data_IF_428390939576
#
_entry.id   IF_428390939576
#
_cell.length_a   1.000
_cell.length_b   1.000
_cell.length_c   1.000
_cell.angle_alpha   90.00
_cell.angle_beta   90.00
_cell.angle_gamma   90.00
#
_symmetry.space_group_name_H-M   'P 1'
#
loop_
_entity.id
_entity.type
_entity.pdbx_description
1 polymer ?
#
# COMPACT_ATOMS: atom_id res chain seq x y z
N UNK A 1 83.02 6.91 -14.25
CA UNK A 1 81.45 6.84 -13.37
C UNK A 1 80.31 6.98 -13.87
N UNK A 2 79.71 5.71 -14.06
CA UNK A 2 78.12 5.38 -14.33
C UNK A 2 77.23 5.53 -13.34
N UNK A 3 76.64 6.34 -13.17
CA UNK A 3 75.27 6.68 -12.22
C UNK A 3 73.91 5.72 -12.77
N UNK A 4 73.95 4.61 -12.00
CA UNK A 4 72.64 4.05 -12.45
C UNK A 4 71.59 4.22 -11.97
N UNK A 5 70.60 4.78 -12.70
CA UNK A 5 69.48 5.12 -12.06
C UNK A 5 68.15 3.95 -11.94
N UNK A 6 67.49 3.47 -10.82
CA UNK A 6 66.95 2.35 -10.97
C UNK A 6 65.25 3.52 -10.87
N UNK A 7 64.17 2.67 -11.80
CA UNK A 7 63.31 3.09 -12.02
C UNK A 7 62.44 2.32 -11.19
N UNK A 8 62.25 2.94 -9.88
CA UNK A 8 60.42 1.66 -9.08
C UNK A 8 59.10 2.24 -9.33
N UNK A 9 58.77 0.64 -10.29
CA UNK A 9 57.02 0.97 -10.48
C UNK A 9 56.56 0.97 -9.13
N UNK A 10 55.55 1.61 -8.56
CA UNK A 10 54.91 1.54 -7.65
C UNK A 10 53.50 1.44 -8.20
N UNK A 11 53.22 -0.18 -8.05
CA UNK A 11 51.76 -0.53 -8.26
C UNK A 11 50.83 -0.21 -7.52
N UNK A 12 50.33 0.74 -8.05
CA UNK A 12 48.58 1.04 -7.23
C UNK A 12 47.53 -0.32 -7.21
N UNK A 13 46.79 -0.93 -6.20
CA UNK A 13 46.21 -1.50 -6.08
C UNK A 13 44.94 -0.51 -6.27
N UNK A 14 44.21 -0.57 -6.96
CA UNK A 14 42.87 -0.16 -7.35
C UNK A 14 41.71 -1.18 -6.58
N UNK A 15 41.27 -1.23 -5.33
CA UNK A 15 40.79 -1.60 -4.24
C UNK A 15 39.26 -1.33 -4.77
N UNK A 16 38.69 -2.14 -5.71
CA UNK A 16 37.28 -1.16 -6.09
C UNK A 16 36.26 -1.69 -4.52
N UNK A 17 36.14 -0.64 -3.82
CA UNK A 17 35.29 -0.66 -2.81
C UNK A 17 33.70 -1.46 -3.71
N UNK A 18 33.45 -2.44 -3.97
CA UNK A 18 31.89 -2.80 -4.44
C UNK A 18 30.97 -2.11 -2.65
N UNK A 19 30.38 -1.10 -3.30
CA UNK A 19 29.41 -0.65 -2.56
C UNK A 19 28.22 -2.03 -2.36
N UNK A 20 28.17 -1.64 -1.00
CA UNK A 20 26.84 -3.34 -1.07
C UNK A 20 25.70 -2.61 -1.35
N UNK A 21 25.42 -3.63 -2.67
CA UNK A 21 23.77 -3.25 -3.37
C UNK A 21 22.68 -3.36 -2.25
N UNK A 22 22.52 -2.11 -1.44
CA UNK A 22 20.90 -2.51 -0.71
C UNK A 22 19.90 -2.91 -1.12
N UNK A 23 19.73 -4.25 -0.91
CA UNK A 23 18.86 -4.87 -0.96
C UNK A 23 17.41 -4.45 -1.48
N UNK A 24 16.75 -4.29 -2.39
CA UNK A 24 15.80 -3.59 -2.90
C UNK A 24 14.78 -3.97 -1.90
N UNK A 25 14.18 -3.36 -0.59
CA UNK A 25 13.13 -3.52 0.23
C UNK A 25 11.62 -3.18 -0.10
N UNK A 26 11.19 -4.06 0.18
CA UNK A 26 9.36 -3.41 -0.08
C UNK A 26 8.31 -3.41 1.15
N UNK A 27 9.39 -1.95 2.18
CA UNK A 27 9.55 -2.44 3.37
C UNK A 27 7.65 -1.71 4.39
N UNK A 28 6.85 -1.21 3.04
CA UNK A 28 5.83 -1.32 3.46
C UNK A 28 4.53 -0.84 2.02
N UNK A 29 3.20 -1.13 2.12
CA UNK A 29 2.43 -0.95 1.30
C UNK A 29 2.67 -0.32 -0.17
N UNK A 30 2.53 -0.70 -1.32
CA UNK A 30 3.29 0.08 -2.05
C UNK A 30 4.84 0.62 -2.29
N UNK A 31 5.56 -0.38 -1.45
CA UNK A 31 6.85 0.17 -1.31
C UNK A 31 7.76 1.12 -1.14
N UNK A 32 8.91 1.41 -0.96
CA UNK A 32 9.89 2.22 -0.07
C UNK A 32 9.42 3.65 -0.45
N UNK A 33 8.58 3.96 -1.63
CA UNK A 33 8.01 5.45 -1.55
C UNK A 33 6.82 5.65 -1.74
N UNK A 34 5.81 4.05 -1.15
CA UNK A 34 4.61 4.08 -1.22
C UNK A 34 4.02 4.86 -2.57
N UNK A 35 4.55 4.67 -3.65
CA UNK A 35 4.22 4.89 -4.91
C UNK A 35 3.85 4.09 -6.15
N UNK A 36 4.38 2.63 -5.49
CA UNK A 36 3.98 1.35 -6.77
C UNK A 36 5.23 1.22 -7.60
N UNK A 37 6.29 1.68 -7.45
CA UNK A 37 7.27 1.86 -8.46
C UNK A 37 8.99 0.97 -8.10
N UNK A 38 9.60 0.36 -8.60
CA UNK A 38 10.64 -0.04 -8.40
C UNK A 38 11.45 0.27 -9.56
N UNK A 39 12.79 0.68 -9.00
CA UNK A 39 13.81 0.60 -9.97
C UNK A 39 14.76 -0.73 -10.02
N UNK A 40 14.23 -1.38 -9.76
CA UNK A 40 14.80 -2.89 -10.45
C UNK A 40 14.57 -3.03 -11.37
N UNK A 41 15.44 -3.99 -12.40
CA UNK A 41 15.62 -4.32 -13.71
C UNK A 41 15.57 -6.18 -13.33
N UNK A 42 15.06 -6.63 -15.15
CA UNK A 42 15.34 -7.78 -15.20
C UNK A 42 13.90 -8.24 -14.62
N UNK A 43 12.64 -7.61 -14.59
CA UNK A 43 11.95 -8.28 -13.80
C UNK A 43 10.88 -9.52 -14.30
N UNK A 44 10.27 -10.13 -13.96
CA UNK A 44 9.65 -11.72 -14.66
C UNK A 44 8.74 -10.77 -15.63
N UNK A 45 8.20 -11.77 -16.70
CA UNK A 45 7.51 -10.60 -17.40
C UNK A 45 6.57 -12.85 -17.57
N UNK A 46 7.15 -13.37 -17.61
CA UNK A 46 6.37 -14.82 -17.60
C UNK A 46 6.55 -15.60 -16.60
N UNK A 47 5.37 -16.16 -16.18
CA UNK A 47 5.04 -17.46 -15.40
C UNK A 47 3.61 -18.49 -15.62
N UNK A 48 4.00 -19.54 -14.82
CA UNK A 48 2.20 -19.70 -14.95
C UNK A 48 2.07 -20.91 -13.46
N UNK A 49 1.11 -21.80 -13.26
CA UNK A 49 1.08 -22.25 -12.07
C UNK A 49 2.61 -23.49 -11.72
N UNK A 50 2.70 -24.09 -13.16
CA UNK A 50 3.68 -24.53 -12.70
C UNK A 50 5.72 -24.18 -13.32
N UNK A 51 5.42 -23.35 -13.55
CA UNK A 51 6.86 -22.24 -14.14
C UNK A 51 7.07 -21.05 -13.63
N UNK A 52 8.29 -20.52 -13.53
CA UNK A 52 8.73 -19.20 -13.12
C UNK A 52 8.23 -18.89 -11.96
N UNK A 53 7.28 -19.94 -11.12
CA UNK A 53 7.20 -19.26 -9.82
C UNK A 53 8.27 -20.14 -8.62
N UNK A 54 8.73 -19.49 -8.05
CA UNK A 54 10.52 -19.70 -7.35
C UNK A 54 9.76 -20.61 -6.00
N UNK A 55 8.97 -19.48 -5.53
CA UNK A 55 8.37 -20.75 -4.20
C UNK A 55 6.84 -20.65 -4.08
N UNK A 56 6.00 -21.24 -3.37
CA UNK A 56 4.43 -21.00 -3.00
C UNK A 56 4.19 -21.63 -1.25
N UNK A 57 3.67 -20.44 -0.80
CA UNK A 57 3.32 -20.69 0.69
C UNK A 57 1.94 -20.74 0.99
N UNK A 58 1.77 -21.52 1.94
CA UNK A 58 0.67 -21.76 2.75
C UNK A 58 0.90 -20.46 4.16
N UNK A 59 -0.53 -19.70 4.03
CA UNK A 59 -0.38 -18.93 5.20
C UNK A 59 -1.26 -19.81 6.24
N UNK A 60 -1.68 -18.95 7.55
CA UNK A 60 -1.97 -19.44 8.60
C UNK A 60 -3.28 -19.25 8.56
N UNK A 61 -3.75 -18.17 7.78
CA UNK A 61 -5.35 -17.43 7.92
C UNK A 61 -5.33 -16.88 6.66
N UNK A 62 -6.60 -16.42 6.30
CA UNK A 62 -7.08 -15.42 4.89
C UNK A 62 -6.52 -14.20 5.28
N UNK A 63 -6.70 -13.39 4.48
CA UNK A 63 -6.39 -11.76 4.66
C UNK A 63 -5.48 -11.35 2.60
N UNK A 64 -6.00 -9.61 3.02
CA UNK A 64 -5.67 -9.11 1.60
C UNK A 64 -4.54 -8.12 1.81
N UNK A 65 -3.82 -8.07 2.89
CA UNK A 65 -2.51 -7.32 3.17
C UNK A 65 -1.72 -7.53 2.21
N UNK A 66 -0.66 -6.47 1.95
CA UNK A 66 0.47 -6.76 0.54
C UNK A 66 1.83 -7.46 1.59
N UNK A 67 2.25 -7.93 0.73
CA UNK A 67 3.52 -8.97 1.66
C UNK A 67 4.25 -7.70 1.72
N UNK A 68 5.41 -7.47 2.61
CA UNK A 68 6.44 -6.52 2.50
C UNK A 68 7.27 -7.00 3.04
N UNK A 69 8.68 -6.73 1.83
CA UNK A 69 10.03 -7.25 2.56
C UNK A 69 11.33 -6.39 2.74
N UNK A 70 11.57 -6.94 4.42
CA UNK A 70 12.66 -6.41 4.62
C UNK A 70 13.96 -7.65 4.33
N UNK A 71 14.99 -7.09 4.10
CA UNK A 71 16.22 -8.16 4.02
C UNK A 71 15.93 -9.52 3.69
N UNK A 72 15.97 -10.54 4.32
CA UNK A 72 15.69 -12.18 3.80
C UNK A 72 14.22 -12.71 4.48
N UNK A 73 13.20 -11.75 4.73
CA UNK A 73 12.03 -11.87 5.15
C UNK A 73 10.73 -11.09 4.37
N UNK A 74 9.92 -12.11 4.11
CA UNK A 74 9.00 -11.44 3.45
C UNK A 74 7.70 -11.71 4.95
N UNK A 75 7.00 -10.72 5.34
CA UNK A 75 6.03 -10.37 6.41
C UNK A 75 4.74 -10.13 5.49
N UNK A 76 3.73 -10.55 6.14
CA UNK A 76 2.29 -10.82 6.04
C UNK A 76 1.57 -11.02 7.55
N UNK A 77 -0.01 -9.84 7.20
CA UNK A 77 -0.72 -10.55 7.93
C UNK A 77 -1.77 -11.35 7.80
N UNK A 78 -3.01 -12.20 8.41
CA UNK A 78 -3.74 -12.80 8.33
C UNK A 78 -4.45 -13.26 9.40
N UNK A 79 -5.55 -13.20 9.20
CA UNK A 79 -6.94 -13.72 10.45
C UNK A 79 -7.01 -15.29 10.02
N UNK A 80 -7.30 -16.06 11.28
CA UNK A 80 -7.90 -17.02 11.88
C UNK A 80 -9.35 -16.70 12.06
N UNK A 81 -10.35 -17.92 11.70
CA UNK A 81 -11.69 -17.39 11.97
C UNK A 81 -12.46 -16.39 11.28
N UNK A 82 -13.50 -16.29 10.59
CA UNK A 82 -14.80 -15.19 10.16
C UNK A 82 -14.80 -14.45 10.80
N UNK A 83 -14.85 -13.74 11.59
CA UNK A 83 -15.43 -12.53 12.51
C UNK A 83 -16.81 -12.52 11.72
N UNK A 84 -17.20 -10.99 12.12
CA UNK A 84 -18.13 -10.63 11.57
C UNK A 84 -18.17 -10.10 10.08
N UNK A 85 -18.85 -10.49 8.97
CA UNK A 85 -19.06 -9.97 7.84
C UNK A 85 -20.25 -9.13 7.98
N UNK A 86 -20.38 -8.02 7.26
CA UNK A 86 -21.22 -7.64 6.35
C UNK A 86 -21.52 -8.01 5.03
N UNK A 87 -22.66 -8.94 5.16
CA UNK A 87 -23.44 -9.64 3.54
C UNK A 87 -24.04 -7.90 2.89
N UNK A 88 -23.46 -7.96 2.24
CA UNK A 88 -24.76 -6.76 1.27
C UNK A 88 -23.56 -6.37 -0.03
N UNK A 89 -24.40 -6.20 -1.49
CA UNK A 89 -23.92 -6.17 -2.61
C UNK A 89 -22.85 -5.12 -2.43
N UNK A 90 -21.88 -5.78 -3.20
CA UNK A 90 -20.80 -4.79 -3.33
C UNK A 90 -20.88 -3.44 -3.96
N UNK A 91 -20.52 -2.39 -3.64
CA UNK A 91 -20.76 -1.32 -3.98
C UNK A 91 -20.24 -1.46 -5.86
N UNK A 92 -21.20 -2.15 -6.17
CA UNK A 92 -21.45 -2.11 -7.87
C UNK A 92 -21.65 -0.40 -8.38
N UNK A 93 -20.86 -0.46 -9.37
CA UNK A 93 -20.56 0.91 -10.08
C UNK A 93 -22.16 1.34 -10.88
N UNK A 94 -22.74 0.41 -10.75
CA UNK A 94 -24.09 0.81 -11.12
C UNK A 94 -25.15 1.97 -10.62
N UNK A 95 -24.75 2.74 -11.49
CA UNK A 95 -25.66 3.90 -11.72
C UNK A 95 -27.08 3.94 -10.36
N UNK A 96 -27.11 4.16 -9.88
CA UNK A 96 -28.46 4.11 -8.93
C UNK A 96 -28.83 3.51 -7.79
N UNK A 97 -27.85 2.28 -7.50
CA UNK A 97 -28.21 1.79 -6.30
C UNK A 97 -27.24 2.05 -5.20
N UNK A 98 -27.89 3.01 -4.70
CA UNK A 98 -27.40 3.11 -2.77
C UNK A 98 -27.82 1.63 -2.15
N UNK A 99 -26.82 0.81 -2.89
CA UNK A 99 -26.96 -0.86 -1.89
C UNK A 99 -26.69 -1.01 -0.49
N UNK A 100 -26.01 0.21 -0.01
CA UNK A 100 -25.19 0.42 1.09
C UNK A 100 -25.62 0.76 2.49
N UNK A 101 -27.06 0.87 2.48
CA UNK A 101 -27.88 1.46 3.15
C UNK A 101 -28.83 -0.21 3.94
N UNK A 102 -29.23 -0.79 3.25
CA UNK A 102 -29.76 -2.23 3.66
C UNK A 102 -28.90 -2.78 5.41
N UNK A 103 -29.76 -3.15 6.01
CA UNK A 103 -28.99 -3.51 7.34
C UNK A 103 -28.51 -4.63 7.25
N UNK A 104 -27.05 -4.20 6.98
CA UNK A 104 -26.16 -5.15 7.60
C UNK A 104 -25.71 -6.03 8.79
N UNK A 105 -27.00 -6.49 9.10
CA UNK A 105 -26.60 -7.76 10.45
C UNK A 105 -25.48 -8.41 9.89
N UNK A 106 -24.47 -8.28 10.44
CA UNK A 106 -23.13 -9.49 10.21
C UNK A 106 -23.82 -10.84 11.15
N UNK A 107 -23.36 -12.24 10.54
CA UNK A 107 -23.66 -13.29 11.51
C UNK A 107 -22.78 -12.95 12.48
N UNK A 108 -22.72 -13.46 13.83
CA UNK A 108 -21.54 -13.80 14.65
C UNK A 108 -20.88 -14.78 14.46
N UNK A 109 -19.73 -14.46 13.88
CA UNK A 109 -18.73 -15.43 13.51
C UNK A 109 -17.92 -15.89 14.45
N UNK A 110 -16.73 -16.83 13.67
CA UNK A 110 -15.97 -17.55 15.21
C UNK A 110 -15.30 -16.64 15.81
N UNK A 111 -14.65 -16.75 16.60
CA UNK A 111 -13.42 -15.96 17.34
C UNK A 111 -12.04 -16.11 16.14
N UNK A 112 -12.10 -14.77 16.33
CA UNK A 112 -10.44 -14.04 15.31
C UNK A 112 -9.39 -14.17 16.53
N UNK A 113 -8.76 -14.26 15.23
CA UNK A 113 -7.10 -14.67 15.88
C UNK A 113 -6.10 -14.10 15.07
N UNK A 114 -5.33 -12.73 15.47
CA UNK A 114 -4.75 -12.49 14.20
C UNK A 114 -3.07 -12.93 13.73
N UNK A 115 -2.77 -12.69 13.06
CA UNK A 115 -1.40 -13.23 12.55
C UNK A 115 -0.34 -12.30 12.20
N UNK A 116 0.59 -12.30 12.43
CA UNK A 116 1.69 -12.06 11.83
C UNK A 116 3.09 -12.80 11.79
N UNK A 117 3.28 -13.50 10.44
CA UNK A 117 3.62 -14.54 10.05
C UNK A 117 4.95 -13.64 9.07
N UNK A 118 6.66 -13.99 9.53
CA UNK A 118 7.53 -13.72 9.00
C UNK A 118 8.16 -15.13 7.79
N UNK A 119 7.95 -15.04 6.28
CA UNK A 119 8.48 -16.11 5.59
C UNK A 119 10.43 -15.57 5.29
N UNK A 120 10.82 -16.56 5.10
CA UNK A 120 11.90 -16.80 4.54
C UNK A 120 11.92 -16.19 2.89
N UNK A 121 12.72 -15.14 2.36
CA UNK A 121 12.49 -14.70 0.82
C UNK A 121 13.27 -15.80 0.09
N UNK A 122 14.07 -16.02 0.43
CA UNK A 122 14.68 -17.09 -0.50
C UNK A 122 13.43 -18.42 -0.70
N UNK A 123 12.81 -19.34 -0.03
CA UNK A 123 12.60 -20.21 -0.11
C UNK A 123 11.02 -20.16 0.66
N UNK A 124 10.13 -19.36 1.20
CA UNK A 124 8.54 -19.33 1.52
C UNK A 124 8.63 -19.96 2.44
N UNK A 125 9.30 -20.75 3.17
CA UNK A 125 9.54 -21.13 4.11
C UNK A 125 8.87 -20.76 5.72
N UNK A 126 8.35 -20.28 6.72
CA UNK A 126 8.22 -19.81 7.81
C UNK A 126 9.24 -19.88 8.68
N UNK A 127 9.54 -18.58 9.26
CA UNK A 127 10.67 -18.20 10.06
C UNK A 127 10.17 -18.00 10.75
N UNK A 128 8.91 -16.96 11.33
CA UNK A 128 8.07 -17.39 12.62
C UNK A 128 6.62 -16.83 12.69
N UNK A 129 6.04 -16.50 13.97
CA UNK A 129 4.71 -16.86 13.07
C UNK A 129 4.66 -16.10 14.88
N UNK A 130 3.76 -14.67 15.03
CA UNK A 130 3.04 -14.18 16.10
C UNK A 130 1.69 -14.04 16.37
N UNK A 131 1.01 -14.50 17.02
CA UNK A 131 -0.35 -14.80 17.09
C UNK A 131 -0.98 -13.91 17.85
N UNK A 132 -1.70 -12.93 17.77
CA UNK A 132 -2.79 -11.97 18.74
C UNK A 132 -4.34 -12.30 18.79
N UNK A 133 -4.62 -12.79 20.10
CA UNK A 133 -6.27 -12.63 20.02
C UNK A 133 -6.75 -11.56 19.98
N UNK A 134 -7.94 -11.08 18.99
CA UNK A 134 -8.36 -10.56 18.53
C UNK A 134 -9.71 -9.72 20.25
N UNK A 135 -8.80 -8.80 20.53
CA UNK A 135 -9.79 -8.01 21.68
C UNK A 135 -10.47 -6.62 21.32
N UNK A 136 -11.94 -6.71 21.91
CA UNK A 136 -12.55 -5.51 21.71
C UNK A 136 -14.19 -6.04 20.66
N UNK A 137 -14.91 -4.89 20.34
CA UNK A 137 -15.67 -5.53 19.40
C UNK A 137 -15.56 -5.86 18.30
N UNK A 138 -15.76 -6.82 17.57
CA UNK A 138 -15.24 -6.98 16.18
C UNK A 138 -16.19 -6.47 15.36
N UNK A 139 -15.87 -5.37 14.91
CA UNK A 139 -16.34 -4.38 13.33
C UNK A 139 -17.23 -5.29 12.28
N UNK A 140 -17.85 -5.25 11.89
CA UNK A 140 -18.14 -5.92 10.48
C UNK A 140 -17.58 -5.15 9.50
N UNK A 141 -16.97 -6.18 7.99
CA UNK A 141 -15.93 -5.69 7.46
C UNK A 141 -16.57 -6.14 6.24
N UNK A 142 -16.28 -5.45 4.58
CA UNK A 142 -16.61 -5.63 3.69
C UNK A 142 -16.35 -6.95 2.91
N UNK A 143 -16.68 -7.89 2.37
CA UNK A 143 -16.99 -9.75 2.08
C UNK A 143 -15.64 -9.69 1.20
N UNK A 144 -15.35 -8.87 0.98
CA UNK A 144 -13.06 -8.79 -0.05
C UNK A 144 -12.26 -8.34 0.95
N UNK A 145 -12.44 -8.66 1.99
CA UNK A 145 -11.69 -7.68 2.97
C UNK A 145 -11.63 -8.75 4.51
N UNK A 146 -10.77 -8.02 5.31
CA UNK A 146 -10.74 -8.81 6.89
C UNK A 146 -10.10 -7.97 7.72
N UNK A 147 -10.51 -7.80 9.25
CA UNK A 147 -9.24 -7.41 10.56
C UNK A 147 -8.43 -7.39 9.98
N UNK A 148 -7.71 -7.78 9.38
CA UNK A 148 -5.88 -8.03 9.24
C UNK A 148 -5.53 -7.65 7.76
N UNK A 149 -6.50 -6.95 7.40
CA UNK A 149 -6.31 -6.29 6.16
C UNK A 149 -5.01 -5.14 6.34
N UNK A 150 -5.15 -4.11 6.92
CA UNK A 150 -3.91 -3.52 6.90
C UNK A 150 -2.58 -4.30 6.84
N UNK A 151 -1.53 -4.06 5.94
CA UNK A 151 -0.45 -3.91 5.53
C UNK A 151 0.59 -3.70 6.59
N UNK A 152 1.27 -4.65 6.96
CA UNK A 152 2.48 -4.39 7.89
C UNK A 152 3.52 -3.24 7.80
N UNK A 153 4.30 -2.49 8.32
CA UNK A 153 5.41 -2.17 8.01
C UNK A 153 6.82 -2.55 8.37
N UNK A 154 7.98 -2.10 7.77
CA UNK A 154 9.37 -2.67 9.05
C UNK A 154 10.34 -1.78 8.30
N UNK A 155 11.32 -1.67 8.87
CA UNK A 155 12.40 -0.75 8.77
C UNK A 155 13.65 -1.96 9.30
N UNK A 156 15.00 -1.39 9.73
CA UNK A 156 16.43 -1.83 10.28
C UNK A 156 15.26 -2.74 11.32
N UNK A 157 14.77 -1.59 12.15
CA UNK A 157 14.45 -1.78 13.71
C UNK A 157 13.79 -2.74 14.23
N UNK A 158 12.48 -2.66 13.21
CA UNK A 158 11.04 -2.95 13.84
C UNK A 158 10.43 -3.87 12.59
N UNK A 159 9.03 -4.54 12.93
CA UNK A 159 8.26 -5.03 12.25
C UNK A 159 6.99 -4.88 12.64
N UNK A 160 5.68 -4.09 12.16
CA UNK A 160 4.85 -3.21 12.96
C UNK A 160 3.46 -3.66 12.02
N UNK A 161 2.46 -4.44 13.15
CA UNK A 161 1.45 -4.71 12.45
C UNK A 161 0.23 -4.10 13.35
N UNK A 162 -0.76 -3.77 12.13
CA UNK A 162 -2.00 -2.82 12.65
C UNK A 162 -3.38 -3.85 12.75
N UNK A 163 -4.11 -3.75 13.20
CA UNK A 163 -5.30 -4.79 13.01
C UNK A 163 -6.53 -4.15 13.16
N UNK A 164 -7.82 -4.53 12.55
CA UNK A 164 -8.85 -3.57 12.52
C UNK A 164 -9.36 -3.58 13.98
N UNK A 165 -9.42 -4.52 14.53
CA UNK A 165 -9.91 -4.23 16.43
C UNK A 165 -8.81 -2.69 16.96
N UNK A 166 -8.12 -1.67 16.35
CA UNK A 166 -7.38 -1.29 16.95
C UNK A 166 -6.12 -1.76 17.48
N UNK A 167 -6.13 -3.03 17.65
CA UNK A 167 -4.82 -3.52 18.36
C UNK A 167 -3.48 -3.51 17.29
N UNK A 168 -2.39 -2.92 17.78
CA UNK A 168 -0.48 -3.00 17.16
C UNK A 168 -0.24 -3.65 17.91
N UNK A 169 1.04 -4.65 17.37
CA UNK A 169 1.98 -5.36 17.63
C UNK A 169 3.40 -4.28 17.05
N UNK A 170 4.48 -4.28 17.74
CA UNK A 170 5.80 -4.22 17.39
C UNK A 170 6.59 -5.30 17.64
N UNK A 171 7.11 -5.73 16.45
CA UNK A 171 7.99 -7.14 17.06
C UNK A 171 9.78 -6.62 16.07
N UNK A 172 10.50 -7.10 17.06
CA UNK A 172 12.13 -7.33 15.82
C UNK A 172 12.17 -8.22 15.19
N UNK A 173 12.85 -8.65 14.15
CA UNK A 173 12.86 -9.29 12.87
C UNK A 173 13.40 -10.64 13.47
N UNK A 174 13.60 -10.97 14.55
CA UNK A 174 13.20 -12.42 15.21
C UNK A 174 12.22 -12.37 15.73
N UNK A 175 11.02 -12.00 15.24
CA UNK A 175 9.97 -12.13 16.01
C UNK A 175 9.57 -12.04 17.74
N UNK A 176 10.94 -10.96 18.35
CA UNK A 176 10.35 -11.31 19.56
C UNK A 176 9.48 -9.53 19.66
N UNK A 177 8.46 -9.67 20.39
CA UNK A 177 7.48 -8.26 20.93
C UNK A 177 8.40 -7.37 21.46
N UNK A 178 8.13 -6.26 21.00
CA UNK A 178 8.85 -5.33 21.88
C UNK A 178 7.95 -3.88 22.71
N UNK A 179 6.61 -3.87 21.50
CA UNK A 179 5.62 -3.49 22.66
C UNK A 179 4.48 -3.55 21.77
N UNK A 180 3.65 -3.50 22.88
CA UNK A 180 1.76 -3.81 21.98
C UNK A 180 1.40 -2.45 22.60
N UNK A 181 -0.13 -2.20 21.84
CA UNK A 181 -0.88 -0.96 21.88
C UNK A 181 -2.38 -1.59 21.17
N UNK A 182 -3.80 -0.74 22.11
CA UNK A 182 -4.80 -0.83 21.36
C UNK A 182 -5.58 0.42 21.32
N UNK A 183 -5.26 1.15 20.14
CA UNK A 183 -5.59 2.42 19.75
C UNK A 183 -7.16 2.51 20.25
N UNK A 184 -7.69 1.09 19.92
CA UNK A 184 -9.41 1.57 20.23
C UNK A 184 -9.72 1.91 21.80
N UNK A 185 -9.41 0.92 22.60
CA UNK A 185 -8.93 1.25 23.77
C UNK A 185 -8.67 2.56 24.46
N UNK A 186 -7.21 3.05 24.01
CA UNK A 186 -6.82 4.46 24.58
C UNK A 186 -7.32 5.33 24.05
N UNK A 187 -8.14 5.62 23.08
CA UNK A 187 -8.75 6.61 22.47
C UNK A 187 -10.28 6.41 22.14
N UNK A 188 -11.01 5.73 21.51
CA UNK A 188 -12.10 5.95 20.94
C UNK A 188 -11.91 4.53 20.17
N UNK A 189 -13.39 3.48 19.97
CA UNK A 189 -13.95 2.54 19.48
C UNK A 189 -13.58 2.67 17.76
N UNK A 190 -12.90 1.24 17.48
CA UNK A 190 -12.56 1.47 15.85
C UNK A 190 -14.41 1.33 14.93
N UNK A 191 -14.78 2.09 14.38
CA UNK A 191 -16.27 2.33 13.91
C UNK A 191 -16.00 3.13 12.66
N UNK A 192 -15.81 2.01 11.76
CA UNK A 192 -16.40 2.66 10.45
C UNK A 192 -16.82 1.80 9.10
N UNK A 193 -17.92 2.17 8.25
CA UNK A 193 -18.78 1.10 7.85
C UNK A 193 -18.72 0.29 7.27
N UNK A 194 -17.56 -0.24 6.59
CA UNK A 194 -16.91 -1.04 5.66
C UNK A 194 -15.82 -1.66 6.50
N UNK A 195 -15.31 -1.57 7.83
CA UNK A 195 -14.31 -1.96 8.31
C UNK A 195 -12.66 -1.20 8.14
N UNK A 196 -11.95 -1.07 9.02
CA UNK A 196 -10.86 -0.54 9.48
C UNK A 196 -10.00 -1.16 8.38
N UNK A 197 -9.02 -0.37 7.05
CA UNK A 197 -8.06 -0.80 5.91
C UNK A 197 -6.55 -0.19 5.77
N UNK A 198 -7.06 1.03 6.40
CA UNK A 198 -5.36 2.19 6.73
C UNK A 198 -4.29 1.31 7.01
N UNK A 199 -3.25 1.07 6.61
CA UNK A 199 -1.87 0.66 7.12
C UNK A 199 -0.78 1.52 7.69
N UNK A 200 -0.21 1.06 8.58
CA UNK A 200 0.50 1.83 9.54
C UNK A 200 1.82 2.58 8.80
N UNK A 201 2.64 3.63 8.48
CA UNK A 201 3.87 4.18 7.95
C UNK A 201 4.86 4.10 8.84
N UNK A 202 5.95 4.40 8.71
CA UNK A 202 7.16 4.15 9.17
C UNK A 202 7.56 6.29 8.61
N UNK A 203 8.45 6.42 9.44
CA UNK A 203 9.54 8.12 9.13
C UNK A 203 10.33 8.32 10.18
N UNK A 204 11.29 7.84 9.87
CA UNK A 204 11.95 8.35 11.02
C UNK A 204 12.17 7.18 12.22
N UNK A 205 11.63 7.85 13.00
CA UNK A 205 11.76 7.06 14.59
C UNK A 205 10.27 7.15 14.99
N UNK A 206 9.35 7.02 13.87
CA UNK A 206 7.64 7.36 14.07
C UNK A 206 7.61 6.04 13.23
N UNK A 207 5.96 5.96 14.23
CA UNK A 207 4.95 4.70 13.62
C UNK A 207 3.97 5.67 13.70
N UNK A 208 3.46 6.12 12.50
CA UNK A 208 2.17 7.00 12.18
C UNK A 208 0.85 6.11 11.93
N UNK A 209 -0.05 5.75 12.64
CA UNK A 209 -1.44 5.27 12.39
C UNK A 209 -2.62 6.83 12.05
N UNK A 210 -3.36 6.70 10.80
CA UNK A 210 -4.32 7.40 10.89
C UNK A 210 -5.96 6.28 11.09
N UNK A 211 -6.51 7.21 11.78
CA UNK A 211 -7.63 6.89 12.20
C UNK A 211 -9.15 7.90 12.04
N UNK A 212 -9.10 7.44 10.79
CA UNK A 212 -10.47 8.63 10.20
C UNK A 212 -11.99 7.54 10.09
N UNK A 213 -12.37 7.47 11.91
CA UNK A 213 -13.67 6.87 11.64
C UNK A 213 -14.31 7.79 12.71
N UNK A 214 -15.62 7.00 12.58
CA UNK A 214 -17.00 7.88 12.75
C UNK A 214 -16.98 8.97 14.77
N UNK A 215 -16.53 7.73 15.61
CA UNK A 215 -16.91 8.25 17.07
C UNK A 215 -15.76 9.15 17.02
N UNK A 216 -14.60 8.78 16.56
CA UNK A 216 -13.38 9.87 16.76
C UNK A 216 -12.76 10.00 15.52
N UNK A 217 -11.89 11.41 15.35
CA UNK A 217 -11.33 11.25 13.53
C UNK A 217 -9.86 11.75 14.38
N UNK A 218 -9.06 10.71 14.01
CA UNK A 218 -6.98 11.58 14.69
C UNK A 218 -6.17 10.66 13.52
N UNK A 219 -4.69 11.37 13.77
CA UNK A 219 -3.58 11.11 13.49
C UNK A 219 -3.35 10.59 14.78
N UNK A 220 -2.10 9.23 15.07
CA UNK A 220 -0.85 9.38 16.22
C UNK A 220 -0.13 9.04 15.86
N UNK A 221 1.34 9.34 16.12
CA UNK A 221 2.81 9.00 15.85
C UNK A 221 3.34 8.10 16.92
N UNK A 222 3.28 7.36 17.31
CA UNK A 222 4.17 7.04 18.30
C UNK A 222 5.48 6.59 17.94
N UNK A 223 6.83 6.29 18.79
CA UNK A 223 7.86 6.35 19.03
C UNK A 223 7.90 4.74 18.40
N UNK A 224 8.47 4.41 17.78
CA UNK A 224 8.86 3.06 16.61
C UNK A 224 8.85 1.85 17.33
N UNK A 225 9.96 1.99 18.31
CA UNK A 225 10.88 1.11 19.25
C UNK A 225 10.37 0.66 20.58
N UNK A 226 9.74 1.87 21.08
CA UNK A 226 8.69 2.05 22.43
C UNK A 226 7.38 1.57 22.23
N UNK A 227 6.51 2.46 21.23
CA UNK A 227 5.46 2.40 21.42
C UNK A 227 4.55 4.21 22.26
N UNK A 228 5.94 4.48 22.87
CA UNK A 228 5.47 5.82 23.39
C UNK A 228 4.71 7.15 22.21
N UNK A 229 3.97 7.77 23.02
CA UNK A 229 2.91 8.72 21.77
C UNK A 229 4.14 9.59 21.91
N UNK A 230 4.27 10.40 20.73
CA UNK A 230 5.09 11.13 20.69
C UNK A 230 4.35 12.36 20.12
N UNK A 231 3.13 12.51 19.26
CA UNK A 231 2.04 13.43 19.29
C UNK A 231 1.25 12.77 18.81
N UNK A 232 -0.34 13.55 18.98
CA UNK A 232 -1.75 12.91 18.34
C UNK A 232 -2.40 14.15 18.01
N UNK A 233 -2.77 14.32 17.16
CA UNK A 233 -3.72 15.49 16.17
C UNK A 233 -4.80 14.87 15.83
N UNK A 234 -5.97 15.73 16.58
CA UNK A 234 -7.11 15.53 16.90
C UNK A 234 -7.93 15.81 15.21
N UNK A 235 -9.40 15.49 14.55
CA UNK A 235 -9.67 15.47 13.41
C UNK A 235 -11.16 16.16 13.52
N UNK A 236 -11.86 16.88 12.99
CA UNK A 236 -13.36 16.76 13.18
C UNK A 236 -14.05 15.58 13.11
N UNK A 237 -15.03 15.43 14.29
CA UNK A 237 -15.68 14.13 14.07
C UNK A 237 -16.13 13.85 12.43
N UNK A 238 -16.22 12.35 12.57
CA UNK A 238 -16.72 11.68 10.88
C UNK A 238 -16.22 12.31 9.86
N UNK A 239 -14.76 12.46 10.06
CA UNK A 239 -13.90 12.68 8.49
C UNK A 239 -13.23 11.00 8.30
N UNK A 240 -14.13 10.50 7.37
CA UNK A 240 -13.78 9.07 7.30
C UNK A 240 -12.51 9.19 6.03
N UNK A 241 -12.08 7.95 6.42
CA UNK A 241 -10.80 7.54 5.64
C UNK A 241 -10.61 5.86 5.64
N UNK A 242 -10.49 5.33 4.11
CA UNK A 242 -9.76 4.00 4.21
C UNK A 242 -8.20 3.73 3.48
N UNK A 243 -8.04 5.44 3.62
CA UNK A 243 -6.93 5.07 2.40
C UNK A 243 -5.61 5.09 3.30
N UNK A 244 -4.65 4.58 3.08
CA UNK A 244 -3.07 4.76 3.58
C UNK A 244 -2.78 5.79 3.55
N UNK A 245 -1.85 6.44 4.49
CA UNK A 245 -1.21 7.55 4.67
C UNK A 245 -0.34 7.54 3.62
N UNK A 246 0.13 8.72 3.05
CA UNK A 246 1.80 8.67 2.14
C UNK A 246 2.38 10.06 2.89
N UNK A 247 4.08 9.14 3.12
CA UNK A 247 4.64 10.39 3.34
C UNK A 247 5.38 11.05 2.01
N UNK A 248 5.57 12.38 2.15
CA UNK A 248 6.37 12.90 0.76
C UNK A 248 6.92 13.96 1.67
N UNK A 249 8.26 14.42 0.23
CA UNK A 249 9.38 15.32 0.88
C UNK A 249 8.58 16.73 0.65
N UNK A 250 8.45 17.94 1.29
CA UNK A 250 7.94 19.31 0.75
C UNK A 250 8.98 20.15 1.09
N UNK A 251 8.89 21.25 0.20
CA UNK A 251 9.58 22.28 0.76
C UNK A 251 9.85 23.02 2.33
N UNK A 252 8.77 22.36 3.15
CA UNK A 252 8.60 22.98 4.79
C UNK A 252 8.74 21.85 5.23
N UNK A 253 9.53 20.34 5.25
CA UNK A 253 9.53 19.44 5.51
C UNK A 253 8.60 18.00 5.13
N UNK A 254 8.59 17.11 5.73
CA UNK A 254 8.30 15.77 5.52
C UNK A 254 6.56 15.94 5.56
N UNK A 255 5.95 15.70 5.04
CA UNK A 255 4.42 15.88 5.20
C UNK A 255 3.59 14.48 5.21
N UNK A 256 2.85 14.24 5.61
CA UNK A 256 1.62 13.18 5.58
C UNK A 256 0.61 13.93 4.81
N UNK A 257 0.56 12.96 3.45
CA UNK A 257 -1.38 12.98 2.99
C UNK A 257 -2.04 12.04 3.18
N UNK A 258 -3.05 12.54 3.74
CA UNK A 258 -4.43 11.19 3.62
C UNK A 258 -5.46 11.84 2.38
N UNK A 259 -5.85 10.74 2.28
CA UNK A 259 -7.32 10.99 1.01
C UNK A 259 -8.43 10.68 2.29
N UNK A 260 -9.15 11.65 2.52
CA UNK A 260 -10.69 11.67 3.96
C UNK A 260 -11.70 12.29 3.16
N UNK A 261 -12.76 11.78 3.66
CA UNK A 261 -14.09 12.04 3.04
C UNK A 261 -14.34 13.38 2.83
N UNK A 262 -13.81 14.44 3.33
CA UNK A 262 -13.89 15.93 3.19
C UNK A 262 -12.80 16.37 2.10
N UNK A 263 -11.63 15.52 1.96
CA UNK A 263 -10.85 16.01 0.78
C UNK A 263 -9.72 15.59 0.75
N UNK A 264 -8.16 15.82 0.42
CA UNK A 264 -7.18 15.42 1.13
C UNK A 264 -6.64 16.60 1.80
N UNK A 265 -6.01 15.66 3.01
CA UNK A 265 -5.49 16.64 3.57
C UNK A 265 -3.65 16.45 4.25
N UNK A 266 -2.92 17.56 3.67
CA UNK A 266 -1.63 17.01 4.10
C UNK A 266 -1.15 17.99 5.76
N UNK A 267 -0.43 17.24 6.40
CA UNK A 267 0.39 17.55 8.02
C UNK A 267 1.33 17.33 7.92
N UNK A 268 1.99 17.70 9.01
CA UNK A 268 3.43 17.70 9.18
C UNK A 268 4.02 16.41 9.75
N UNK A 269 4.70 16.07 9.79
CA UNK A 269 5.21 14.78 9.81
C UNK A 269 5.35 14.27 11.36
N UNK A 270 6.16 15.58 11.74
CA UNK A 270 6.98 15.62 13.27
C UNK A 270 5.55 16.19 14.04
N UNK A 271 5.00 16.67 13.69
CA UNK A 271 3.73 17.47 14.58
C UNK A 271 2.46 16.81 14.48
N UNK A 272 1.54 16.39 13.05
CA UNK A 272 0.35 16.11 13.06
C UNK A 272 -0.06 17.21 12.38
N UNK A 273 0.15 18.32 12.56
CA UNK A 273 -0.43 19.84 11.87
C UNK A 273 -0.62 19.95 10.97
N UNK A 274 -1.76 20.43 10.46
CA UNK A 274 -2.46 20.53 9.01
C UNK A 274 -1.65 21.58 8.59
N UNK A 275 -1.31 21.44 7.37
CA UNK A 275 -0.44 22.29 6.26
C UNK A 275 -1.50 23.30 5.06
N UNK A 276 -2.29 21.89 4.23
CA UNK A 276 -2.75 22.50 3.61
C UNK A 276 -3.65 21.27 2.92
N UNK A 277 -5.27 21.42 2.76
CA UNK A 277 -5.85 20.95 1.82
C UNK A 277 -6.40 21.19 0.28
N UNK A 278 -6.70 20.18 -0.19
CA UNK A 278 -7.35 20.21 -1.27
C UNK A 278 -9.26 20.35 -0.43
N UNK A 279 -10.07 20.53 -0.93
CA UNK A 279 -11.71 20.06 -0.59
C UNK A 279 -12.43 20.17 -1.87
N UNK A 280 -13.00 18.49 -0.84
CA UNK A 280 -13.68 17.69 -2.26
C UNK A 280 -14.21 16.42 -1.28
N UNK A 281 -15.83 16.60 -1.51
CA UNK A 281 -16.42 15.40 -0.97
C UNK A 281 -16.28 14.15 -1.63
N UNK A 282 -16.02 12.97 -0.45
CA UNK A 282 -15.95 11.60 -1.11
C UNK A 282 -16.19 10.95 -0.03
N UNK A 283 -17.42 10.11 -0.33
CA UNK A 283 -17.94 9.17 0.71
C UNK A 283 -17.23 7.94 1.41
N UNK A 284 -16.37 7.32 0.44
CA UNK A 284 -15.44 6.46 0.57
C UNK A 284 -14.14 6.42 -0.07
N UNK A 285 -13.08 7.34 0.82
CA UNK A 285 -11.99 7.00 -0.26
C UNK A 285 -11.09 6.26 -0.02
N UNK A 286 -10.40 5.48 -0.76
CA UNK A 286 -9.53 4.49 -0.68
C UNK A 286 -8.12 4.61 -1.03
N UNK A 287 -8.20 4.89 -2.56
CA UNK A 287 -7.09 4.93 -3.74
C UNK A 287 -6.01 6.03 -2.70
N UNK A 288 -4.98 6.20 -2.71
CA UNK A 288 -3.84 6.67 -2.14
C UNK A 288 -3.02 6.78 -3.23
N UNK A 289 -2.67 8.65 -2.59
CA UNK A 289 -1.43 9.30 -3.74
C UNK A 289 -0.31 8.72 -4.00
N UNK A 290 0.30 9.11 -4.79
CA UNK A 290 1.55 9.03 -5.86
C UNK A 290 1.92 10.38 -5.93
N UNK A 291 3.87 10.89 -5.59
CA UNK A 291 3.85 12.05 -6.16
C UNK A 291 5.49 11.51 -6.37
N UNK A 292 5.23 12.57 -8.20
CA UNK A 292 6.84 12.61 -8.62
C UNK A 292 6.95 14.42 -9.59
N UNK A 293 8.22 14.79 -9.31
CA UNK A 293 8.65 15.76 -10.09
C UNK A 293 7.63 16.95 -9.24
N UNK A 294 7.25 16.84 -7.83
CA UNK A 294 6.98 18.04 -6.81
C UNK A 294 5.27 18.08 -7.16
N UNK A 295 4.71 17.07 -7.92
CA UNK A 295 2.95 16.73 -8.00
C UNK A 295 2.74 15.73 -7.34
N UNK A 296 1.72 15.83 -6.96
CA UNK A 296 0.90 14.82 -6.35
C UNK A 296 0.03 14.10 -6.97
N UNK A 297 0.01 12.87 -7.59
CA UNK A 297 -1.17 12.53 -8.40
C UNK A 297 -2.00 11.63 -7.46
N UNK A 298 -3.71 11.63 -7.41
CA UNK A 298 -4.48 11.22 -6.58
C UNK A 298 -5.69 10.80 -7.54
N UNK A 299 -6.47 10.29 -6.93
CA UNK A 299 -8.19 9.71 -7.45
C UNK A 299 -8.93 10.07 -6.26
N UNK A 300 -10.30 10.13 -5.94
CA UNK A 300 -10.70 10.23 -5.06
C UNK A 300 -12.32 9.12 -4.75
N UNK A 301 -11.42 8.11 -5.81
CA UNK A 301 -12.06 6.96 -5.77
C UNK A 301 -14.00 6.84 -5.99
N UNK A 302 -14.43 6.95 -4.81
CA UNK A 302 -15.66 6.46 -5.03
C UNK A 302 -16.56 7.02 -5.87
N UNK A 303 -17.50 6.55 -7.07
CA UNK A 303 -18.24 6.23 -7.85
C UNK A 303 -17.59 6.94 -9.51
N UNK A 304 -16.28 6.58 -9.24
CA UNK A 304 -15.62 7.22 -10.88
C UNK A 304 -15.30 8.21 -10.74
N UNK A 305 -15.12 8.63 -9.32
CA UNK A 305 -14.27 10.17 -8.75
C UNK A 305 -13.08 10.84 -9.54
N UNK A 306 -13.09 12.01 -9.28
CA UNK A 306 -12.20 12.79 -10.11
C UNK A 306 -10.90 12.27 -9.88
N UNK A 307 -9.63 12.19 -11.33
CA UNK A 307 -8.29 12.27 -10.94
C UNK A 307 -7.92 13.79 -10.86
N UNK A 308 -6.78 14.10 -10.01
CA UNK A 308 -6.01 15.27 -10.05
C UNK A 308 -4.56 15.12 -10.12
N UNK A 309 -3.99 16.13 -10.29
CA UNK A 309 -2.53 16.66 -10.40
C UNK A 309 -2.42 17.90 -9.39
N UNK A 310 -1.89 17.95 -8.21
CA UNK A 310 -1.91 19.17 -7.02
C UNK A 310 -0.24 19.16 -6.96
N UNK A 311 0.25 20.82 -7.15
CA UNK A 311 1.73 20.93 -7.17
C UNK A 311 1.71 21.19 -5.09
N UNK A 312 2.74 20.27 -4.96
CA UNK A 312 2.98 20.77 -3.49
C UNK A 312 3.60 22.06 -2.92
N UNK A 313 3.70 22.27 -1.95
CA UNK A 313 4.56 23.46 -1.04
C UNK A 313 3.26 24.68 -0.42
N UNK A 314 1.94 24.31 -0.96
CA UNK A 314 1.36 25.18 -0.53
C UNK A 314 0.51 25.19 0.56
N UNK A 315 -0.46 26.25 1.26
CA UNK A 315 -0.50 26.62 2.81
C UNK A 315 -2.26 26.63 2.65
N UNK A 316 -2.65 26.27 3.83
CA UNK A 316 -4.10 25.91 3.92
C UNK A 316 -5.16 25.23 2.98
N UNK A 317 -5.87 26.19 2.18
CA UNK A 317 -6.98 25.30 1.30
C UNK A 317 -6.34 26.02 -0.22
N UNK A 318 -6.09 24.78 -0.55
CA UNK A 318 -5.21 25.12 -1.84
C UNK A 318 -5.86 24.15 -3.32
N UNK A 319 -6.97 24.38 -3.05
CA UNK A 319 -8.04 23.83 -4.07
C UNK A 319 -7.94 24.49 -5.44
N UNK A 320 -8.03 26.11 -5.33
CA UNK A 320 -8.13 27.19 -6.42
C UNK A 320 -6.94 27.11 -7.11
N UNK A 321 -5.71 27.20 -6.09
CA UNK A 321 -4.15 27.69 -6.73
C UNK A 321 -3.43 26.69 -6.59
N UNK A 322 -3.37 25.25 -6.03
CA UNK A 322 -2.41 24.44 -6.44
C UNK A 322 -2.98 23.23 -7.00
N UNK A 323 -4.45 23.13 -7.95
CA UNK A 323 -4.96 21.82 -8.48
C UNK A 323 -4.32 22.30 -9.73
N UNK A 324 -2.79 21.35 -10.52
CA UNK A 324 -2.78 22.37 -11.99
C UNK A 324 -3.40 21.40 -12.79
N UNK A 325 -4.38 20.45 -12.55
CA UNK A 325 -5.51 19.88 -13.60
C UNK A 325 -6.53 18.58 -12.17
N UNK A 326 -8.12 18.80 -13.43
CA UNK A 326 -8.63 17.79 -13.02
C UNK A 326 -9.62 17.17 -14.17
N UNK A 327 -9.61 15.99 -13.85
CA UNK A 327 -10.19 14.95 -14.73
C UNK A 327 -11.18 14.45 -13.86
N UNK A 328 -12.54 15.03 -14.19
CA UNK A 328 -13.93 15.00 -13.53
C UNK A 328 -14.41 13.58 -13.16
N UNK A 329 -14.50 12.31 -14.11
CA UNK A 329 -14.70 11.37 -13.96
C UNK A 329 -13.56 10.18 -14.80
N UNK A 330 -14.23 8.97 -14.71
CA UNK A 330 -13.29 7.49 -14.72
C UNK A 330 -11.99 7.30 -13.83
N UNK A 331 -12.26 7.83 -12.85
CA UNK A 331 -10.61 7.36 -12.04
C UNK A 331 -11.38 5.89 -11.04
N UNK A 332 -10.25 4.94 -11.20
CA UNK A 332 -11.00 3.75 -10.23
C UNK A 332 -12.01 3.85 -8.81
N UNK A 333 -12.76 2.82 -8.39
CA UNK A 333 -13.13 2.95 -7.03
C UNK A 333 -11.32 2.75 -6.03
N UNK A 334 -11.37 1.48 -6.22
CA UNK A 334 -10.03 1.04 -5.05
C UNK A 334 -8.81 1.38 -5.44
N UNK A 335 -8.63 0.66 -6.46
CA UNK A 335 -7.21 0.84 -6.80
C UNK A 335 -6.22 2.14 -7.12
N UNK A 336 -5.38 2.36 -6.57
CA UNK A 336 -4.26 3.43 -6.56
C UNK A 336 -3.60 3.56 -8.07
N UNK A 337 -3.68 4.40 -7.96
CA UNK A 337 -2.89 4.94 -9.65
C UNK A 337 -1.13 4.53 -8.98
N UNK A 338 -0.78 4.46 -10.53
CA UNK A 338 0.75 4.17 -10.10
C UNK A 338 1.60 5.20 -11.42
N UNK A 339 2.11 6.18 -11.04
CA UNK A 339 3.14 7.25 -12.03
C UNK A 339 4.14 6.46 -12.01
N UNK A 340 4.54 6.45 -13.70
CA UNK A 340 5.57 5.92 -14.27
C UNK A 340 5.85 6.24 -15.22
N UNK A 341 7.45 6.75 -15.74
CA UNK A 341 8.13 7.54 -16.84
C UNK A 341 7.10 8.49 -17.43
N UNK A 342 6.47 9.27 -16.57
CA UNK A 342 5.79 10.62 -17.30
C UNK A 342 4.56 10.14 -17.66
N UNK A 343 3.68 8.70 -17.16
CA UNK A 343 2.55 8.80 -17.49
C UNK A 343 1.93 8.20 -16.33
N UNK A 344 0.18 8.12 -16.15
CA UNK A 344 -0.54 7.73 -14.98
C UNK A 344 -0.56 6.62 -15.45
N UNK A 345 -1.03 5.93 -14.86
CA UNK A 345 -1.66 4.10 -15.00
C UNK A 345 -2.51 3.51 -14.30
N UNK A 346 -3.87 3.50 -14.39
CA UNK A 346 -5.17 3.43 -13.39
C UNK A 346 -5.79 1.60 -14.04
N UNK A 347 -6.35 0.86 -13.23
CA UNK A 347 -7.06 -0.45 -13.45
C UNK A 347 -8.00 -0.31 -12.59
N UNK A 348 -9.15 -0.29 -13.12
CA UNK A 348 -10.69 -0.56 -12.24
C UNK A 348 -11.24 -1.45 -12.35
N UNK A 349 -12.48 -1.98 -11.22
CA UNK A 349 -13.41 -3.34 -11.12
C UNK A 349 -13.88 -3.51 -12.28
N UNK A 350 -13.80 -2.77 -13.24
CA UNK A 350 -14.53 -3.05 -14.37
C UNK A 350 -13.67 -3.52 -15.66
N UNK A 351 -12.77 -3.86 -15.29
CA UNK A 351 -11.38 -4.50 -16.16
C UNK A 351 -10.78 -3.43 -17.29
N UNK A 352 -11.11 -2.32 -16.88
CA UNK A 352 -10.74 -1.24 -17.92
C UNK A 352 -9.48 -0.45 -17.18
N UNK A 353 -8.35 -0.16 -18.00
CA UNK A 353 -7.09 -0.06 -17.89
C UNK A 353 -7.02 1.40 -18.63
N UNK A 354 -6.47 2.31 -18.36
CA UNK A 354 -6.23 3.87 -18.45
C UNK A 354 -5.16 4.33 -18.17
N UNK A 355 -4.52 4.94 -19.16
CA UNK A 355 -2.97 5.67 -18.73
C UNK A 355 -2.94 7.26 -19.36
N UNK A 356 -3.10 8.08 -18.99
CA UNK A 356 -3.52 8.97 -18.77
C UNK A 356 -1.69 9.80 -18.59
N UNK A 357 -1.53 10.77 -19.28
CA UNK A 357 -0.55 11.99 -20.06
C UNK A 357 -0.57 12.48 -18.13
N UNK A 358 0.80 12.30 -17.28
CA UNK A 358 1.17 13.30 -15.97
C UNK A 358 0.76 14.80 -16.12
N UNK A 359 1.36 15.37 -16.87
CA UNK A 359 2.01 16.74 -17.37
C UNK A 359 0.30 17.45 -17.61
N UNK A 360 -0.72 17.29 -18.40
CA UNK A 360 -1.25 17.41 -18.85
C UNK A 360 -3.07 16.86 -18.18
N UNK A 361 -3.21 15.59 -17.88
CA UNK A 361 -4.20 14.65 -17.43
C UNK A 361 -4.64 14.40 -18.69
N UNK A 362 -4.55 14.54 -19.83
CA UNK A 362 -4.99 13.92 -21.12
C UNK A 362 -5.36 12.74 -21.32
N UNK A 363 -6.17 11.86 -21.51
CA UNK A 363 -6.23 10.33 -21.56
C UNK A 363 -5.09 9.91 -23.02
N UNK A 364 -4.40 9.26 -22.54
CA UNK A 364 -3.08 8.98 -23.86
C UNK A 364 -4.01 7.37 -24.82
N UNK A 365 -4.11 6.68 -23.58
CA UNK A 365 -5.50 5.32 -24.30
C UNK A 365 -5.94 4.83 -23.24
N UNK A 366 -7.50 4.14 -23.29
CA UNK A 366 -8.23 3.43 -22.46
C UNK A 366 -8.60 2.07 -23.49
N UNK A 367 -8.28 0.90 -22.22
CA UNK A 367 -8.30 -0.47 -23.43
C UNK A 367 -9.40 -1.53 -22.06
N UNK A 368 -9.76 -2.24 -22.37
CA UNK A 368 -10.56 -3.17 -21.65
C UNK A 368 -9.80 -4.06 -22.01
N UNK A 369 -8.88 -4.56 -20.51
CA UNK A 369 -7.70 -5.79 -20.41
C UNK A 369 -8.11 -6.96 -19.39
N UNK A 370 -9.85 -6.65 -19.55
CA UNK A 370 -10.74 -7.76 -18.60
C UNK A 370 -10.83 -8.27 -16.91
N UNK A 371 -10.93 -9.01 -16.36
CA UNK A 371 -10.82 -9.33 -14.80
C UNK A 371 -11.16 -8.08 -14.15
N UNK A 372 -11.03 -8.36 -13.16
CA UNK A 372 -11.39 -7.26 -11.84
C UNK A 372 -10.28 -6.61 -11.44
N UNK A 373 -10.15 -5.49 -11.45
CA UNK A 373 -8.78 -5.20 -10.85
C UNK A 373 -8.96 -4.44 -9.24
N UNK A 374 -8.87 -5.19 -8.27
CA UNK A 374 -8.74 -4.26 -6.98
C UNK A 374 -7.25 -3.98 -6.28
N UNK A 375 -6.58 -4.94 -6.82
CA UNK A 375 -5.18 -4.85 -6.49
C UNK A 375 -4.51 -3.09 -7.32
N UNK A 376 -4.18 -2.45 -6.48
CA UNK A 376 -3.45 -1.34 -6.99
C UNK A 376 -2.03 -1.95 -7.97
N UNK A 377 -1.93 -1.53 -9.39
CA UNK A 377 -0.85 -1.74 -9.96
C UNK A 377 0.46 -1.17 -9.38
N UNK A 378 1.64 -1.98 -10.02
CA UNK A 378 3.17 -1.62 -9.52
C UNK A 378 3.62 -1.93 -10.96
N UNK A 379 5.02 -0.73 -10.75
CA UNK A 379 6.01 -0.67 -12.11
C UNK A 379 6.97 -0.32 -11.76
N UNK A 380 7.92 -1.07 -12.89
CA UNK A 380 9.17 -1.20 -13.33
C UNK A 380 9.81 -1.24 -14.07
N UNK A 381 11.11 -1.92 -14.45
CA UNK A 381 11.81 -2.58 -15.82
C UNK A 381 10.83 -2.08 -17.66
N UNK A 382 10.78 -0.94 -17.25
CA UNK A 382 9.80 -0.52 -18.44
C UNK A 382 8.10 -1.05 -18.70
N UNK A 383 7.79 -1.83 -17.46
CA UNK A 383 6.07 -2.63 -17.41
C UNK A 383 5.32 -2.30 -16.25
N UNK A 384 3.86 -2.38 -16.40
CA UNK A 384 3.37 -2.41 -15.66
C UNK A 384 2.77 -3.56 -15.33
N UNK A 385 2.53 -4.16 -14.02
CA UNK A 385 1.73 -5.40 -14.11
C UNK A 385 0.66 -4.91 -13.24
N UNK A 386 -0.35 -5.17 -13.77
CA UNK A 386 -1.99 -5.37 -13.37
C UNK A 386 -2.51 -6.70 -12.54
N UNK A 387 -2.71 -6.81 -11.80
CA UNK A 387 -3.11 -8.26 -10.75
C UNK A 387 -4.58 -8.19 -11.04
N UNK A 388 -5.23 -9.08 -11.54
CA UNK A 388 -6.86 -9.51 -11.02
C UNK A 388 -7.22 -10.30 -10.07
N UNK A 389 -8.47 -10.40 -9.76
CA UNK A 389 -8.82 -10.97 -8.75
C UNK A 389 -9.01 -12.59 -9.07
N UNK A 390 -9.25 -12.85 -10.46
CA UNK A 390 -9.65 -14.07 -11.35
C UNK A 390 -8.52 -14.76 -11.28
N UNK A 391 -6.74 -14.14 -10.61
CA UNK A 391 -5.51 -14.88 -11.00
C UNK A 391 -5.13 -14.59 -11.92
N UNK A 392 -5.19 -13.45 -12.98
CA UNK A 392 -4.27 -13.36 -13.79
C UNK A 392 -3.60 -12.10 -13.34
N UNK A 393 -2.44 -11.55 -14.54
CA UNK A 393 -1.75 -10.66 -13.77
C UNK A 393 -1.59 -10.39 -15.72
N UNK A 394 -1.64 -9.52 -15.97
CA UNK A 394 -1.42 -8.43 -16.71
C UNK A 394 -0.30 -7.96 -17.26
N UNK A 395 0.69 -7.96 -17.73
CA UNK A 395 1.77 -7.06 -17.96
C UNK A 395 1.70 -6.28 -19.26
N UNK A 396 2.08 -4.54 -19.21
CA UNK A 396 1.90 -4.16 -19.80
C UNK A 396 3.42 -3.43 -20.52
N UNK A 397 3.66 -3.25 -21.29
CA UNK A 397 4.75 -2.58 -21.59
C UNK A 397 4.98 -0.87 -21.53
N UNK A 398 4.94 -0.20 -20.65
CA UNK A 398 5.10 1.01 -20.26
C UNK A 398 5.48 2.11 -21.47
N UNK A 399 4.04 2.94 -21.54
CA UNK A 399 4.75 4.06 -22.96
C UNK A 399 3.09 4.41 -23.46
N UNK A 400 3.22 5.51 -24.47
CA UNK A 400 1.70 5.86 -25.09
C UNK A 400 1.56 5.00 -26.11
N UNK A 401 1.43 3.70 -26.11
CA UNK A 401 0.67 2.68 -27.00
C UNK A 401 -0.21 1.53 -25.87
N UNK A 402 -0.98 1.28 -25.92
CA UNK A 402 -1.36 0.23 -25.22
C UNK A 402 -1.05 -1.32 -25.99
N UNK A 403 -0.05 -1.74 -25.10
CA UNK A 403 0.78 -3.30 -25.68
C UNK A 403 0.53 -4.16 -24.78
N UNK A 404 -0.02 -5.53 -24.39
CA UNK A 404 0.07 -6.52 -23.49
C UNK A 404 1.53 -7.66 -23.69
N UNK A 405 2.29 -7.28 -23.02
CA UNK A 405 3.47 -8.02 -23.06
C UNK A 405 3.45 -9.60 -22.87
N UNK A 406 2.52 -9.93 -21.93
CA UNK A 406 2.14 -11.08 -21.35
C UNK A 406 0.44 -11.22 -20.01
N UNK A 407 0.20 -12.24 -20.71
CA UNK A 407 -1.03 -12.70 -19.54
C UNK A 407 -0.25 -14.27 -18.68
N UNK A 408 -0.29 -14.00 -17.36
CA UNK A 408 0.20 -14.98 -16.57
C UNK A 408 -0.86 -15.04 -15.39
N UNK A 409 -0.88 -16.61 -15.49
CA UNK A 409 -2.21 -17.22 -14.53
C UNK A 409 -2.03 -18.14 -13.52
N UNK A 410 -2.04 -17.50 -12.45
CA UNK A 410 -2.12 -18.93 -10.35
C UNK A 410 -2.93 -18.61 -10.65
N UNK A 411 -3.37 -20.20 -10.13
CA UNK A 411 -4.89 -20.26 -9.53
C UNK A 411 -5.19 -20.30 -7.84
N UNK A 412 -4.88 -18.63 -7.93
CA UNK A 412 -5.55 -18.20 -6.86
C UNK A 412 -6.37 -17.17 -7.05
N UNK A 413 -7.09 -16.41 -5.77
CA UNK A 413 -7.89 -15.16 -5.91
C UNK A 413 -7.19 -14.29 -4.92
N UNK A 414 -6.65 -12.78 -6.21
CA UNK A 414 -5.85 -11.90 -6.13
C UNK A 414 -6.86 -10.56 -5.26
N UNK A 415 -6.84 -9.89 -4.03
CA UNK A 415 -7.27 -8.93 -3.96
C UNK A 415 -5.82 -7.91 -3.56
N UNK A 416 -5.03 -8.44 -2.76
CA UNK A 416 -4.19 -7.44 -2.96
C UNK A 416 -2.74 -6.97 -3.63
N UNK A 417 -2.36 -6.34 -3.34
CA UNK A 417 -1.20 -5.67 -4.20
C UNK A 417 -0.05 -6.10 -4.37
N UNK A 418 0.68 -6.09 -5.60
CA UNK A 418 2.00 -7.24 -5.54
C UNK A 418 3.11 -6.21 -4.70
N UNK A 419 4.28 -6.85 -4.25
CA UNK A 419 5.36 -6.51 -3.95
C UNK A 419 6.47 -6.69 -4.79
N UNK A 420 7.43 -5.81 -4.62
CA UNK A 420 8.76 -6.67 -5.48
C UNK A 420 10.00 -6.27 -4.96
N UNK A 421 10.56 -7.12 -5.16
CA UNK A 421 12.35 -7.29 -4.32
C UNK A 421 12.87 -8.04 -4.56
N UNK A 422 14.17 -7.75 -5.03
CA UNK A 422 15.18 -8.23 -5.89
C UNK A 422 15.07 -9.49 -7.53
N UNK A 423 14.12 -8.31 -8.19
CA UNK A 423 13.80 -9.56 -9.09
C UNK A 423 12.56 -10.52 -9.19
N UNK A 424 12.17 -10.48 -7.66
CA UNK A 424 11.01 -11.58 -7.33
C UNK A 424 9.62 -10.67 -7.18
N UNK A 425 8.69 -10.81 -7.77
CA UNK A 425 7.03 -10.17 -7.44
C UNK A 425 6.59 -11.28 -6.65
N UNK A 426 5.93 -10.34 -5.56
CA UNK A 426 5.14 -11.35 -4.22
C UNK A 426 3.56 -11.31 -4.88
N UNK A 427 2.80 -12.22 -4.94
CA UNK A 427 2.01 -12.35 -4.89
C UNK A 427 0.43 -13.12 -3.94
N UNK A 428 0.04 -12.32 -3.28
CA UNK A 428 -1.29 -13.07 -2.01
C UNK A 428 -2.23 -13.49 -2.54
N UNK A 429 -2.65 -14.16 -2.28
CA UNK A 429 -3.81 -15.12 -2.51
C UNK A 429 -4.49 -14.66 -1.06
N UNK A 430 -5.79 -15.51 -1.43
CA UNK A 430 -6.57 -15.21 0.37
C UNK A 430 -5.67 -15.66 1.53
N UNK A 431 -5.28 -17.03 1.27
CA UNK A 431 -4.17 -17.91 1.96
C UNK A 431 -3.08 -18.39 2.21
N UNK A 432 -2.50 -17.89 0.82
CA UNK A 432 -2.01 -18.24 -0.06
C UNK A 432 -0.75 -16.56 -0.36
N UNK A 433 0.46 -17.33 -0.26
CA UNK A 433 1.99 -16.41 -1.49
C UNK A 433 2.52 -16.46 -1.72
N UNK A 434 2.51 -16.53 -3.43
CA UNK A 434 3.34 -16.69 -4.36
C UNK A 434 4.98 -15.71 -4.57
N UNK A 435 6.42 -16.35 -4.46
CA UNK A 435 7.04 -15.32 -5.27
C UNK A 435 7.28 -15.92 -6.77
N UNK A 436 6.97 -14.78 -7.79
CA UNK A 436 7.26 -15.37 -9.29
C UNK A 436 8.46 -14.70 -9.38
N UNK A 437 9.51 -15.32 -10.53
CA UNK A 437 10.95 -14.57 -10.81
C UNK A 437 11.82 -15.59 -10.68
N UNK A 438 13.03 -15.64 -10.63
CA UNK A 438 14.29 -16.51 -10.15
C UNK A 438 14.86 -16.53 -8.99
#
# INVERSE_FOLDING_TARGET
MRTSSRFGWVLALLVTASTPVVADNWPQWRGAHGNGVTVETSLPASWSATQGVAWRATLSGAGVSTPIVWGERVFVTSQIGTGVRRSGSHPTLVQGADAGERNLSGAAGDAVTFVLAAHRWADGGVAWTHKVAAEGTLTGVHDKHNLASPSPVADADVVIAWFGTGQVVALDHAGKPLWTKHLAREYAPFEIQWGHASSPILHRDLAIFVVYHEPASYVVALDKRTGAVRWKADRPAKTLSYSTPLVIDSPRGAEIVVNGSTGLEAMSADTGETRWRVVEDSRFPIPVATVADGILYTTRGYRSGPYYAIRLGGSGDVTGTHVVWRVPTGAPYISSLVHYQGLIYTASELGIVTCLDAKSGERVWQERAGGIFTASPVAGDGKVYLVSETGETVILKAGRTYEVLARNKLDAHFVASPAISRGRIFLRGDNEIFAVGK
#
